data_IF_756964883709
#
_entry.id   IF_756964883709
#
_cell.length_a   1.000
_cell.length_b   1.000
_cell.length_c   1.000
_cell.angle_alpha   90.00
_cell.angle_beta   90.00
_cell.angle_gamma   90.00
#
_symmetry.space_group_name_H-M   'P 1'
#
loop_
_entity.id
_entity.type
_entity.pdbx_description
1 polymer ?
#
# COMPACT_ATOMS: atom_id res chain seq x y z
N UNK A 1 13.14 -49.79 0.14
CA UNK A 1 13.96 -48.42 1.00
C UNK A 1 13.21 -47.09 0.62
N UNK A 2 12.63 -46.52 1.66
CA UNK A 2 11.61 -44.93 1.13
C UNK A 2 12.64 -44.01 1.96
N UNK A 3 12.92 -42.93 1.33
CA UNK A 3 14.02 -41.86 2.04
C UNK A 3 12.66 -40.99 2.04
N UNK A 4 12.26 -40.77 3.36
CA UNK A 4 11.40 -39.45 3.55
C UNK A 4 12.39 -38.30 3.64
N UNK A 5 11.52 -37.12 2.86
CA UNK A 5 12.16 -35.86 3.15
C UNK A 5 12.47 -35.30 4.02
N UNK A 6 13.23 -34.45 4.44
CA UNK A 6 13.47 -33.37 5.73
C UNK A 6 12.77 -32.61 5.24
N UNK A 7 11.57 -32.21 6.69
CA UNK A 7 10.64 -31.10 6.44
C UNK A 7 11.47 -30.17 7.22
N UNK A 8 12.03 -29.20 7.05
CA UNK A 8 13.08 -28.22 7.26
C UNK A 8 11.43 -27.21 6.94
N UNK A 9 10.35 -26.72 7.97
CA UNK A 9 9.60 -25.43 7.87
C UNK A 9 8.51 -26.27 8.86
N UNK A 10 9.02 -25.89 10.55
CA UNK A 10 8.11 -25.39 11.55
C UNK A 10 8.08 -24.37 12.59
N UNK A 11 9.74 -24.13 12.34
CA UNK A 11 9.88 -22.62 13.37
C UNK A 11 9.12 -21.53 12.88
N UNK A 12 8.24 -21.08 11.85
CA UNK A 12 7.56 -19.77 11.53
C UNK A 12 6.28 -19.87 12.09
N UNK A 13 5.26 -21.08 12.02
CA UNK A 13 4.18 -21.61 12.45
C UNK A 13 4.06 -21.47 14.11
N UNK A 14 5.07 -21.79 14.80
CA UNK A 14 5.25 -22.45 16.28
C UNK A 14 5.14 -20.98 16.37
N UNK A 15 6.13 -19.64 16.19
CA UNK A 15 6.39 -19.12 16.40
C UNK A 15 5.46 -18.15 16.65
N UNK A 16 4.69 -17.81 16.13
CA UNK A 16 3.35 -17.44 15.60
C UNK A 16 2.46 -17.69 16.62
N UNK A 17 2.41 -18.96 17.25
CA UNK A 17 1.23 -19.92 17.73
C UNK A 17 2.27 -19.53 19.42
N UNK A 18 2.92 -19.29 19.31
CA UNK A 18 4.22 -19.16 20.57
C UNK A 18 3.90 -17.07 21.51
N UNK A 19 3.81 -16.87 19.97
CA UNK A 19 3.64 -14.91 20.50
C UNK A 19 2.09 -14.81 20.79
N UNK A 20 1.00 -15.71 20.06
CA UNK A 20 -0.41 -15.75 20.39
C UNK A 20 -0.37 -16.00 21.64
N UNK A 21 -0.05 -17.38 22.46
CA UNK A 21 -0.21 -17.62 23.41
C UNK A 21 0.44 -17.00 24.63
N UNK A 22 1.31 -16.11 24.29
CA UNK A 22 1.78 -15.07 25.39
C UNK A 22 0.96 -14.34 25.70
N UNK A 23 0.36 -14.21 27.34
CA UNK A 23 -0.46 -13.61 27.75
C UNK A 23 -0.45 -12.10 27.72
N UNK A 24 -0.32 -11.11 26.59
CA UNK A 24 -0.30 -9.67 26.58
C UNK A 24 -1.31 -9.19 26.84
N UNK A 25 -1.52 -8.49 27.92
CA UNK A 25 -2.52 -7.05 27.86
C UNK A 25 -3.83 -7.35 27.46
N UNK A 26 -4.91 -8.26 28.13
CA UNK A 26 -6.25 -8.13 27.41
C UNK A 26 -7.34 -7.23 26.62
N UNK A 27 -6.66 -7.85 25.40
CA UNK A 27 -7.28 -7.26 24.33
C UNK A 27 -8.35 -8.45 23.99
N UNK A 28 -8.89 -8.20 23.56
CA UNK A 28 -9.92 -9.14 23.05
C UNK A 28 -10.13 -9.19 21.62
N UNK A 29 -10.55 -10.61 21.29
CA UNK A 29 -10.54 -10.67 19.90
C UNK A 29 -11.18 -10.10 18.52
N UNK A 30 -12.25 -9.33 19.44
CA UNK A 30 -13.12 -8.53 18.71
C UNK A 30 -11.94 -7.05 18.79
N UNK A 31 -11.21 -6.55 19.69
CA UNK A 31 -10.90 -5.12 19.52
C UNK A 31 -9.26 -5.64 18.68
N UNK A 32 -8.42 -6.65 18.40
CA UNK A 32 -7.45 -7.43 17.59
C UNK A 32 -8.25 -6.78 15.89
N UNK A 33 -9.92 -7.64 15.64
CA UNK A 33 -10.23 -7.49 15.10
C UNK A 33 -10.98 -6.11 14.13
N UNK A 34 -11.09 -5.43 15.16
CA UNK A 34 -11.32 -3.76 14.86
C UNK A 34 -10.54 -2.73 15.02
N UNK A 35 -9.29 -3.04 15.68
CA UNK A 35 -7.89 -2.71 15.60
C UNK A 35 -6.85 -3.27 15.11
N UNK A 36 -6.68 -3.78 14.28
CA UNK A 36 -5.18 -4.45 13.55
C UNK A 36 -4.52 -3.62 13.93
N UNK A 37 -3.13 -4.37 15.18
CA UNK A 37 -2.07 -3.13 15.78
C UNK A 37 -0.85 -3.97 15.03
N UNK A 38 -0.80 -4.02 13.88
CA UNK A 38 0.75 -4.53 13.51
C UNK A 38 1.52 -3.27 13.31
N UNK A 39 2.59 -3.69 14.71
CA UNK A 39 3.40 -2.54 15.14
C UNK A 39 4.32 -2.07 13.77
N UNK A 40 4.87 -0.61 13.79
CA UNK A 40 4.80 0.30 13.01
C UNK A 40 6.35 0.04 12.92
N UNK A 41 7.32 -0.72 11.98
CA UNK A 41 8.71 -1.30 11.89
C UNK A 41 9.34 -0.07 11.47
N UNK A 42 10.51 0.20 11.85
CA UNK A 42 11.26 0.89 11.33
C UNK A 42 11.53 0.71 9.95
N UNK A 43 12.05 1.18 9.11
CA UNK A 43 12.22 1.14 7.29
C UNK A 43 13.73 0.76 7.60
N UNK A 44 14.13 -0.69 6.99
CA UNK A 44 15.65 -1.12 6.59
C UNK A 44 16.42 -0.47 5.73
N UNK A 45 15.73 0.93 5.08
CA UNK A 45 16.36 1.50 4.81
C UNK A 45 15.93 3.28 5.03
N UNK A 46 17.11 4.12 4.79
CA UNK A 46 16.39 5.31 4.34
C UNK A 46 16.17 6.06 3.08
N UNK A 47 14.82 6.94 2.89
CA UNK A 47 14.42 6.83 2.02
C UNK A 47 15.02 8.41 1.47
N UNK A 48 15.25 9.29 0.41
CA UNK A 48 15.50 10.46 0.40
C UNK A 48 14.37 11.63 1.54
N UNK A 49 15.23 11.95 2.05
CA UNK A 49 14.76 12.92 3.06
C UNK A 49 14.02 14.00 2.99
N UNK A 50 13.96 14.82 1.54
CA UNK A 50 13.82 15.49 0.55
C UNK A 50 12.52 14.90 -0.40
N UNK A 51 12.61 14.09 -0.51
CA UNK A 51 11.04 13.42 -0.79
C UNK A 51 10.23 12.79 -0.12
N UNK A 52 10.67 12.16 1.77
CA UNK A 52 9.65 12.18 2.41
C UNK A 52 9.31 13.09 2.69
N UNK A 53 9.75 14.02 3.16
CA UNK A 53 8.80 15.39 3.37
C UNK A 53 8.28 16.09 3.16
N UNK A 54 8.49 15.76 1.63
CA UNK A 54 7.30 16.22 0.05
C UNK A 54 6.45 15.65 0.38
N UNK A 55 6.68 14.04 0.31
CA UNK A 55 5.38 13.16 0.39
C UNK A 55 4.45 13.33 1.70
N UNK A 56 5.30 13.69 2.69
CA UNK A 56 4.44 14.01 4.15
C UNK A 56 3.34 15.34 3.85
N UNK A 57 4.02 16.16 2.61
CA UNK A 57 3.16 17.44 2.60
C UNK A 57 2.37 16.88 1.75
N UNK A 58 2.44 16.81 0.41
CA UNK A 58 1.55 16.12 -0.54
C UNK A 58 0.18 14.78 0.18
N UNK A 59 0.33 14.31 1.32
CA UNK A 59 -0.57 13.86 1.83
C UNK A 59 -1.56 14.37 3.07
N UNK A 60 -0.90 15.30 3.05
CA UNK A 60 -1.69 16.08 4.28
C UNK A 60 -2.82 16.81 3.26
N UNK A 61 -2.34 17.20 2.37
CA UNK A 61 -2.67 18.06 1.31
C UNK A 61 -3.68 17.37 0.79
N UNK A 62 -3.68 15.84 0.01
CA UNK A 62 -4.53 15.52 -0.36
C UNK A 62 -5.58 14.67 0.50
N UNK A 63 -5.77 13.92 1.16
CA UNK A 63 -5.81 13.08 2.99
C UNK A 63 -6.03 14.13 4.25
N UNK A 64 -6.30 15.43 4.31
CA UNK A 64 -6.49 16.30 5.56
C UNK A 64 -7.10 15.51 6.33
N UNK A 65 -7.84 14.54 6.26
CA UNK A 65 -9.27 14.01 7.82
C UNK A 65 -8.15 12.47 7.97
N UNK A 66 -6.96 12.22 7.09
CA UNK A 66 -6.23 11.09 7.65
C UNK A 66 -5.16 11.36 8.38
N UNK A 67 -4.63 11.20 9.72
CA UNK A 67 -3.78 11.57 10.31
C UNK A 67 -2.11 10.65 10.60
N UNK A 68 -1.23 11.11 10.22
CA UNK A 68 -0.13 10.24 9.96
C UNK A 68 0.07 10.23 10.89
N UNK A 69 -0.20 8.99 12.13
CA UNK A 69 0.28 8.98 13.44
C UNK A 69 1.95 8.42 13.18
N UNK A 70 1.91 6.86 12.12
CA UNK A 70 3.08 6.85 12.03
C UNK A 70 4.00 7.17 10.92
N UNK A 71 4.98 7.82 10.58
CA UNK A 71 5.02 8.60 9.32
C UNK A 71 5.85 7.32 8.66
N UNK A 72 6.39 6.42 8.92
CA UNK A 72 6.96 5.16 8.67
C UNK A 72 6.47 4.13 7.36
N UNK A 73 4.84 4.14 7.91
CA UNK A 73 4.09 3.54 7.51
C UNK A 73 3.38 3.75 6.09
N UNK A 74 3.17 5.33 6.04
CA UNK A 74 2.70 6.02 4.94
C UNK A 74 3.77 5.96 4.13
N UNK A 75 5.13 6.21 4.14
CA UNK A 75 6.08 6.08 3.25
C UNK A 75 6.32 4.85 2.79
N UNK A 76 6.24 3.39 3.76
CA UNK A 76 6.29 2.49 2.95
C UNK A 76 4.97 2.45 1.63
N UNK A 77 4.46 2.61 1.95
CA UNK A 77 3.37 2.80 0.93
C UNK A 77 3.70 2.96 -1.00
N UNK A 78 4.61 4.40 -0.68
CA UNK A 78 5.13 4.74 -1.92
C UNK A 78 6.33 4.28 -1.76
N UNK A 79 6.78 2.92 -1.30
CA UNK A 79 8.06 2.34 -2.02
C UNK A 79 7.83 1.01 -2.61
N UNK A 80 8.16 0.95 -3.84
CA UNK A 80 7.91 -0.29 -4.80
C UNK A 80 8.89 -1.24 -4.25
N UNK A 81 8.74 -2.99 -4.07
CA UNK A 81 9.82 -3.72 -3.80
C UNK A 81 11.21 -3.27 -5.06
N UNK A 82 10.88 -3.03 -6.24
CA UNK A 82 11.73 -3.04 -7.52
C UNK A 82 12.69 -1.58 -6.35
N UNK A 83 12.59 -0.92 -5.66
CA UNK A 83 13.45 -0.11 -5.35
C UNK A 83 14.43 -0.20 -4.64
N UNK A 84 14.74 -1.23 -3.96
CA UNK A 84 15.30 -1.75 -2.56
C UNK A 84 15.80 -3.17 -3.67
N UNK A 85 16.79 -3.49 -2.59
CA UNK A 85 17.19 -4.90 -2.35
C UNK A 85 16.09 -5.86 -1.93
N UNK A 86 16.41 -7.10 -1.98
CA UNK A 86 15.78 -8.07 -1.39
C UNK A 86 15.80 -8.51 0.21
N UNK A 87 16.50 -7.58 0.58
CA UNK A 87 16.95 -7.63 2.61
C UNK A 87 15.47 -6.06 2.67
N UNK A 88 15.16 -5.04 2.05
CA UNK A 88 14.62 -4.13 2.56
C UNK A 88 13.09 -4.38 2.09
N UNK A 89 12.94 -5.31 1.13
CA UNK A 89 11.42 -5.60 1.02
C UNK A 89 10.12 -5.32 2.04
N UNK A 90 10.73 -5.69 3.18
CA UNK A 90 9.85 -5.57 4.09
C UNK A 90 9.46 -4.07 4.57
N UNK A 91 10.28 -3.26 4.14
CA UNK A 91 10.25 -1.97 4.25
C UNK A 91 9.54 -0.87 3.17
N UNK A 92 8.80 -2.07 2.10
CA UNK A 92 8.14 -1.49 0.61
C UNK A 92 6.40 -1.49 0.86
N UNK A 93 5.82 -0.98 0.06
CA UNK A 93 3.85 -1.79 0.05
C UNK A 93 3.97 -2.88 -0.26
N UNK A 94 4.83 -4.12 -0.22
CA UNK A 94 4.03 -5.22 -0.77
C UNK A 94 3.92 -6.02 0.67
N UNK A 95 4.33 -6.11 1.89
CA UNK A 95 3.46 -6.58 3.27
C UNK A 95 2.43 -5.84 3.15
N UNK A 96 1.94 -4.54 3.06
CA UNK A 96 0.70 -3.99 2.72
C UNK A 96 -0.48 -4.47 1.80
N UNK A 97 0.16 -4.02 0.51
CA UNK A 97 -0.85 -4.56 -0.68
C UNK A 97 -1.63 -5.90 -0.64
N UNK A 98 -0.99 -7.16 0.30
CA UNK A 98 -2.14 -8.26 -0.19
C UNK A 98 -3.13 -7.89 1.34
N UNK A 99 -2.82 -7.43 2.43
CA UNK A 99 -4.07 -6.38 3.28
C UNK A 99 -4.91 -6.21 2.97
N UNK A 100 -4.67 -4.79 2.32
CA UNK A 100 -5.48 -3.75 1.76
C UNK A 100 -6.29 -3.89 0.19
N UNK A 101 -5.87 -4.89 -0.34
CA UNK A 101 -6.24 -6.04 -1.71
C UNK A 101 -7.62 -6.57 -0.94
N UNK A 102 -7.27 -7.45 0.37
CA UNK A 102 -8.59 -8.61 0.79
C UNK A 102 -9.52 -7.33 1.55
N UNK A 103 -8.97 -6.06 1.74
CA UNK A 103 -10.46 -5.36 2.28
C UNK A 103 -10.77 -4.23 1.11
N UNK A 104 -10.11 -4.39 0.06
CA UNK A 104 -10.88 -3.62 -1.26
C UNK A 104 -12.16 -4.20 -1.60
N UNK A 105 -10.96 -5.63 -1.77
CA UNK A 105 -12.28 -7.19 -2.33
C UNK A 105 -13.59 -7.07 -1.40
N UNK A 106 -13.46 -6.85 -0.35
CA UNK A 106 -14.48 -7.11 0.52
C UNK A 106 -15.79 -6.15 0.38
N UNK A 107 -14.92 -4.76 0.65
CA UNK A 107 -15.68 -3.71 0.41
C UNK A 107 -16.26 -3.11 -1.21
N UNK A 108 -15.85 -3.51 -2.30
CA UNK A 108 -16.09 -3.51 -3.51
C UNK A 108 -17.30 -4.34 -3.76
N UNK A 109 -17.02 -5.31 -2.80
CA UNK A 109 -18.07 -6.93 -3.09
C UNK A 109 -19.23 -6.39 -2.52
N UNK A 110 -18.84 -5.92 -1.19
CA UNK A 110 -20.31 -5.20 -0.32
C UNK A 110 -20.94 -3.77 -1.32
N UNK A 111 -20.51 -3.36 -1.74
CA UNK A 111 -20.68 -2.30 -2.65
C UNK A 111 -21.65 -2.51 -3.31
N UNK A 112 -20.95 -3.47 -4.52
CA UNK A 112 -21.77 -4.14 -5.56
C UNK A 112 -23.18 -4.90 -5.09
N UNK A 113 -23.21 -5.55 -3.89
CA UNK A 113 -24.41 -6.62 -3.42
C UNK A 113 -25.36 -5.25 -2.87
N UNK A 114 -24.88 -4.57 -2.18
CA UNK A 114 -25.77 -3.08 -2.03
C UNK A 114 -26.46 -2.27 -3.14
N UNK A 115 -25.58 -2.62 -4.35
CA UNK A 115 -26.12 -1.60 -5.76
C UNK A 115 -26.71 -1.94 -6.67
N UNK A 116 -26.30 -3.13 -6.79
CA UNK A 116 -27.44 -4.15 -7.40
C UNK A 116 -28.21 -5.27 -7.56
N UNK A 117 -29.45 -5.01 -7.24
CA UNK A 117 -30.36 -6.42 -6.89
C UNK A 117 -30.51 -7.78 -8.07
N UNK A 118 -30.01 -8.44 -7.29
CA UNK A 118 -30.78 -9.64 -8.01
C UNK A 118 -29.31 -9.99 -8.75
N UNK A 119 -28.20 -9.24 -8.68
CA UNK A 119 -26.89 -9.25 -9.34
C UNK A 119 -26.27 -11.06 -9.40
N UNK A 120 -26.30 -11.63 -10.65
CA UNK A 120 -25.66 -13.06 -10.74
C UNK A 120 -24.19 -12.91 -10.10
N UNK A 121 -24.12 -14.41 -10.03
CA UNK A 121 -22.65 -15.26 -9.44
C UNK A 121 -21.57 -14.30 -10.59
N UNK A 122 -22.14 -14.39 -11.75
CA UNK A 122 -21.08 -14.21 -12.90
C UNK A 122 -21.00 -12.82 -13.01
N UNK A 123 -21.97 -12.16 -12.93
CA UNK A 123 -21.66 -10.15 -13.21
C UNK A 123 -21.26 -10.02 -11.78
N UNK A 124 -21.17 -10.38 -10.61
CA UNK A 124 -20.59 -10.00 -9.00
C UNK A 124 -19.10 -10.13 -9.68
N UNK A 125 -18.47 -11.55 -9.78
CA UNK A 125 -17.26 -11.78 -10.37
C UNK A 125 -16.55 -10.90 -11.02
N UNK A 126 -17.56 -10.41 -12.20
CA UNK A 126 -17.00 -9.45 -13.50
C UNK A 126 -16.73 -7.97 -12.76
N UNK A 127 -17.46 -7.96 -12.01
CA UNK A 127 -17.80 -6.42 -11.43
C UNK A 127 -16.43 -6.05 -10.79
N UNK A 128 -16.63 -7.29 -9.74
CA UNK A 128 -16.01 -7.33 -8.86
C UNK A 128 -14.16 -6.94 -9.52
N UNK A 129 -13.51 -7.99 -10.51
CA UNK A 129 -12.57 -8.20 -11.38
C UNK A 129 -12.52 -6.39 -11.55
N UNK A 130 -13.23 -5.74 -12.26
CA UNK A 130 -13.37 -4.49 -13.13
C UNK A 130 -12.70 -3.63 -11.94
N UNK A 131 -13.46 -3.80 -10.51
CA UNK A 131 -13.62 -2.94 -10.17
C UNK A 131 -11.78 -2.34 -9.16
N UNK A 132 -11.43 -3.62 -9.06
CA UNK A 132 -9.97 -3.93 -7.96
C UNK A 132 -9.15 -4.86 -9.62
N UNK A 133 -9.35 -3.93 -10.78
CA UNK A 133 -8.16 -4.31 -11.76
C UNK A 133 -6.83 -3.45 -11.85
N UNK A 134 -5.88 -3.61 -11.41
CA UNK A 134 -4.59 -3.11 -11.61
C UNK A 134 -4.78 -1.73 -12.74
N UNK A 135 -5.53 -1.49 -13.68
CA UNK A 135 -5.84 -0.48 -14.63
C UNK A 135 -6.76 0.88 -13.70
N UNK A 136 -7.80 -0.32 -12.96
CA UNK A 136 -8.75 0.87 -12.31
C UNK A 136 -7.84 1.17 -11.35
N UNK A 137 -7.30 0.64 -10.19
CA UNK A 137 -6.59 1.31 -9.11
C UNK A 137 -5.84 2.38 -9.43
N UNK A 138 -4.91 1.72 -10.32
CA UNK A 138 -3.77 3.05 -11.01
C UNK A 138 -4.33 4.22 -11.31
N UNK A 139 -4.94 4.46 -11.85
CA UNK A 139 -6.01 5.56 -12.11
C UNK A 139 -6.55 6.11 -10.74
N UNK A 140 -7.38 6.01 -9.96
CA UNK A 140 -7.32 6.16 -8.65
C UNK A 140 -5.72 7.21 -8.11
N UNK A 141 -4.72 6.45 -8.07
CA UNK A 141 -3.63 7.11 -7.53
C UNK A 141 -2.94 8.35 -8.79
N UNK A 142 -3.00 7.99 -10.22
CA UNK A 142 -2.63 9.13 -11.35
C UNK A 142 -3.56 10.08 -11.44
N UNK A 143 -4.74 9.73 -11.49
CA UNK A 143 -5.77 10.96 -12.09
C UNK A 143 -6.91 11.58 -10.87
N UNK A 144 -6.69 11.37 -9.75
CA UNK A 144 -7.71 11.22 -8.94
C UNK A 144 -6.46 11.72 -7.72
N UNK A 145 -5.72 11.16 -7.05
CA UNK A 145 -4.79 11.38 -6.07
C UNK A 145 -3.78 12.84 -6.64
N UNK A 146 -3.33 12.33 -7.59
CA UNK A 146 -2.25 13.21 -8.75
C UNK A 146 -0.78 13.06 -7.91
N UNK A 147 -0.60 11.34 -7.33
CA UNK A 147 0.96 11.02 -6.50
C UNK A 147 1.34 9.98 -7.57
N UNK A 148 1.19 9.48 -8.64
CA UNK A 148 2.18 8.63 -9.13
C UNK A 148 3.37 9.19 -9.16
N UNK A 149 3.56 10.37 -9.36
CA UNK A 149 5.66 10.49 -9.47
C UNK A 149 6.30 10.50 -8.11
N UNK A 150 4.95 9.87 -7.15
CA UNK A 150 5.63 9.98 -5.62
C UNK A 150 5.98 8.59 -5.14
N UNK A 151 5.90 7.31 -6.36
CA UNK A 151 6.18 6.04 -6.27
C UNK A 151 7.56 5.86 -6.60
N UNK A 152 8.46 5.42 -5.49
CA UNK A 152 9.47 5.06 -5.89
C UNK A 152 10.23 3.57 -5.98
N UNK A 153 11.14 3.48 -7.12
CA UNK A 153 10.97 2.22 -8.43
C UNK A 153 12.75 2.27 -8.49
N UNK A 154 12.27 0.84 -9.17
CA UNK A 154 14.08 0.99 -9.75
C UNK A 154 14.15 2.15 -10.62
N UNK A 155 13.14 3.06 -11.32
CA UNK A 155 13.85 3.72 -12.40
C UNK A 155 14.13 5.05 -11.49
N UNK A 156 13.76 5.20 -10.65
CA UNK A 156 14.19 5.97 -9.53
C UNK A 156 15.38 6.11 -8.74
N UNK A 157 15.40 5.10 -8.61
CA UNK A 157 16.85 4.25 -7.56
C UNK A 157 17.90 4.49 -8.58
N UNK A 158 18.07 4.05 -10.16
CA UNK A 158 19.07 4.76 -10.95
C UNK A 158 18.70 5.89 -11.50
N UNK A 159 17.88 6.51 -11.52
CA UNK A 159 18.64 8.34 -11.67
C UNK A 159 18.69 8.72 -9.96
N UNK A 160 18.51 8.40 -9.02
CA UNK A 160 19.09 8.48 -7.76
C UNK A 160 21.24 8.36 -7.78
N UNK A 161 21.30 7.47 -8.17
CA UNK A 161 22.54 6.66 -8.16
C UNK A 161 23.37 7.37 -9.63
N UNK A 162 22.62 7.75 -10.46
CA UNK A 162 23.31 8.78 -11.37
C UNK A 162 23.96 9.99 -11.09
N UNK A 163 24.63 10.24 -9.75
CA UNK A 163 24.74 11.58 -9.49
C UNK A 163 23.77 13.09 -10.38
N UNK A 164 22.89 12.66 -11.03
CA UNK A 164 22.53 13.96 -11.69
C UNK A 164 21.58 14.34 -11.03
N UNK A 165 20.91 13.70 -9.53
CA UNK A 165 19.82 14.33 -8.77
C UNK A 165 20.62 14.31 -7.40
N UNK A 166 22.45 14.49 -7.32
CA UNK A 166 22.93 14.75 -5.88
C UNK A 166 22.81 16.39 -5.51
N UNK A 167 22.49 17.13 -6.47
CA UNK A 167 22.12 18.58 -6.26
C UNK A 167 20.80 18.71 -5.91
N UNK A 168 20.25 19.69 -4.52
CA UNK A 168 19.58 20.07 -4.31
C UNK A 168 18.22 20.42 -5.24
N UNK A 169 19.06 20.88 -6.09
CA UNK A 169 17.83 21.65 -7.03
C UNK A 169 17.30 20.55 -8.07
N UNK A 170 18.19 19.47 -8.12
CA UNK A 170 17.89 18.61 -9.24
C UNK A 170 16.69 17.75 -8.65
N UNK A 171 16.50 17.65 -7.64
CA UNK A 171 15.63 16.76 -6.66
C UNK A 171 14.29 17.37 -6.67
N UNK A 172 14.53 18.54 -6.42
CA UNK A 172 13.51 19.77 -6.50
C UNK A 172 12.53 19.83 -7.91
N UNK A 173 13.69 19.63 -8.81
CA UNK A 173 13.42 19.47 -10.45
C UNK A 173 12.36 18.19 -10.74
N UNK A 174 12.87 17.47 -10.32
CA UNK A 174 12.39 15.85 -10.69
C UNK A 174 11.05 15.68 -9.41
N UNK A 175 10.46 15.90 -8.31
CA UNK A 175 9.22 16.34 -7.82
C UNK A 175 8.46 17.00 -8.05
N UNK A 176 9.12 17.81 -8.95
CA UNK A 176 8.44 19.52 -9.62
C UNK A 176 8.14 19.41 -10.74
N UNK A 177 8.36 18.09 -11.66
CA UNK A 177 8.14 17.53 -12.74
C UNK A 177 6.62 17.10 -12.97
N UNK A 178 5.83 17.47 -14.15
CA UNK A 178 4.72 16.58 -13.98
C UNK A 178 5.35 15.19 -14.87
N UNK A 179 4.53 14.20 -14.40
CA UNK A 179 4.71 12.95 -14.78
C UNK A 179 5.60 12.96 -16.28
N UNK A 180 4.74 13.39 -17.08
CA UNK A 180 4.75 13.61 -18.25
C UNK A 180 5.75 14.42 -18.97
N UNK A 181 6.45 15.52 -18.44
CA UNK A 181 7.25 16.19 -18.44
C UNK A 181 8.81 15.88 -18.37
N UNK A 182 8.99 14.79 -17.15
CA UNK A 182 10.21 14.21 -16.43
C UNK A 182 10.89 13.13 -17.26
N UNK A 183 10.41 12.97 -18.83
CA UNK A 183 11.21 11.56 -19.51
C UNK A 183 10.95 10.34 -18.43
N UNK A 184 10.36 10.51 -17.83
CA UNK A 184 10.43 9.17 -16.66
C UNK A 184 8.98 8.26 -17.36
N UNK A 185 9.07 7.30 -17.63
CA UNK A 185 8.55 6.13 -18.07
C UNK A 185 6.92 5.78 -17.22
N UNK A 186 5.93 6.05 -17.88
CA UNK A 186 4.49 5.87 -17.02
C UNK A 186 5.02 5.04 -15.65
N UNK A 187 4.35 5.28 -14.15
CA UNK A 187 4.63 4.03 -14.01
C UNK A 187 3.71 2.59 -14.21
N UNK A 188 4.03 1.07 -13.97
CA UNK A 188 3.50 -0.06 -14.36
C UNK A 188 2.58 -0.20 -13.72
N UNK A 189 0.94 -0.08 -14.25
CA UNK A 189 -0.53 -0.35 -13.57
C UNK A 189 -0.39 -0.54 -12.40
N UNK A 190 0.35 -2.45 -12.31
CA UNK A 190 0.83 -3.29 -11.35
C UNK A 190 1.22 -2.43 -9.89
N UNK A 191 1.97 -1.31 -9.94
CA UNK A 191 2.62 -0.37 -9.16
C UNK A 191 2.21 0.66 -8.45
N UNK A 192 1.11 0.84 -9.41
CA UNK A 192 0.16 2.18 -8.70
C UNK A 192 -0.80 1.48 -8.23
N UNK A 193 -1.50 0.11 -8.38
CA UNK A 193 -2.69 -0.74 -7.44
C UNK A 193 -1.65 -1.19 -6.70
N UNK A 194 -0.94 -1.71 -6.46
CA UNK A 194 -0.04 -1.60 -5.36
C UNK A 194 0.00 -0.70 -4.21
N UNK A 195 0.64 0.33 -4.84
CA UNK A 195 0.50 1.73 -3.80
C UNK A 195 -1.12 1.78 -3.34
N UNK A 196 -2.13 1.82 -4.43
CA UNK A 196 -3.23 1.91 -3.54
C UNK A 196 -3.91 1.02 -2.70
N UNK A 197 -3.52 -0.02 -2.62
CA UNK A 197 -3.92 -1.48 -2.01
C UNK A 197 -3.18 -1.06 -0.69
N UNK A 198 -1.63 -0.69 -0.86
CA UNK A 198 -0.98 -0.75 0.70
C UNK A 198 -1.60 0.71 1.32
N UNK A 199 -2.29 1.65 0.84
CA UNK A 199 -2.55 2.80 0.98
C UNK A 199 -3.94 2.40 2.36
N UNK A 200 -4.74 1.78 1.50
CA UNK A 200 -5.95 1.20 2.35
C UNK A 200 -5.50 0.26 3.34
N UNK A 201 -4.34 -0.17 3.64
CA UNK A 201 -3.72 -1.18 4.15
C UNK A 201 -3.25 -0.48 5.50
N UNK A 202 -2.57 0.79 5.12
CA UNK A 202 -1.80 1.83 6.29
C UNK A 202 -2.96 2.16 7.04
N UNK A 203 -4.06 2.75 6.52
CA UNK A 203 -5.39 3.59 6.96
C UNK A 203 -5.68 2.64 8.09
N UNK A 204 -6.56 1.10 7.82
CA UNK A 204 -6.37 0.64 8.05
C UNK A 204 -5.85 -0.28 9.87
N UNK A 205 -4.44 0.20 9.85
CA UNK A 205 -3.80 -0.70 10.82
C UNK A 205 -3.49 0.87 11.82
N UNK A 206 -3.53 2.01 11.11
CA UNK A 206 -3.53 3.41 11.87
C UNK A 206 -4.86 3.54 12.42
N UNK A 207 -5.95 3.44 11.94
CA UNK A 207 -7.33 4.10 12.33
C UNK A 207 -8.06 3.47 12.53
N UNK A 208 -7.83 1.95 12.26
CA UNK A 208 -9.10 1.05 12.07
C UNK A 208 -9.77 0.95 11.17
N UNK A 209 -10.92 -0.14 11.08
CA UNK A 209 -11.55 -0.65 10.18
C UNK A 209 -12.63 0.56 10.05
N UNK A 210 -13.19 1.10 10.65
CA UNK A 210 -14.41 2.24 10.30
C UNK A 210 -13.67 3.22 9.17
N UNK A 211 -12.10 3.49 9.88
CA UNK A 211 -11.19 4.92 9.26
C UNK A 211 -11.02 4.30 7.66
N UNK A 212 -10.72 2.72 7.97
CA UNK A 212 -10.15 2.55 6.16
C UNK A 212 -11.46 2.54 5.34
N UNK A 213 -12.78 1.62 5.74
CA UNK A 213 -14.12 2.04 4.87
C UNK A 213 -14.53 3.29 4.51
N UNK A 214 -14.33 4.21 5.14
CA UNK A 214 -14.86 5.68 4.92
C UNK A 214 -13.93 6.08 3.76
N UNK A 215 -12.52 5.69 4.22
CA UNK A 215 -11.28 6.22 3.20
C UNK A 215 -12.04 5.62 1.77
N UNK A 216 -11.85 4.57 1.48
CA UNK A 216 -12.22 2.91 0.47
C UNK A 216 -13.37 4.10 0.12
N UNK A 217 -14.73 4.34 0.84
CA UNK A 217 -15.92 4.54 -0.14
C UNK A 217 -15.52 6.69 -0.11
N UNK A 218 -14.56 6.70 0.03
CA UNK A 218 -14.63 8.70 -0.22
C UNK A 218 -13.66 8.77 -1.46
N UNK A 219 -12.40 8.18 -1.16
CA UNK A 219 -11.63 8.43 -2.13
C UNK A 219 -10.82 6.86 -2.67
N UNK A 220 -11.38 5.60 -3.16
CA UNK A 220 -11.36 5.25 -3.92
C UNK A 220 -12.39 4.60 -4.62
N UNK A 221 -13.77 4.33 -4.05
CA UNK A 221 -14.64 3.72 -4.80
C UNK A 221 -15.24 4.81 -5.81
N UNK A 222 -15.85 5.67 -5.27
CA UNK A 222 -16.01 7.08 -6.25
C UNK A 222 -15.26 6.74 -7.93
N UNK A 223 -13.82 6.77 -7.72
CA UNK A 223 -13.07 6.94 -8.65
C UNK A 223 -12.62 5.90 -9.71
N UNK A 224 -13.05 4.36 -9.56
CA UNK A 224 -12.85 3.23 -9.92
C UNK A 224 -13.95 2.38 -11.21
N UNK A 225 -15.18 3.77 -11.69
CA UNK A 225 -15.46 4.05 -12.71
C UNK A 225 -15.28 5.01 -13.87
#
# INVERSE_FOLDING_TARGET
MRRCGNLRAVNGVLRVLTELAEPRSTTTYHELLCKPRLPAQSLPFLPPPRWAAELSRVLRKTFPDVAQRHHSRFVQVFVHPSFTTAAGVSGTMQPLAAVGEALLERLCGLWILATFEGVRREEYVSLLALLCSDTALCRVLRDHWRMEHMVLTDASADLLSRQRLSSAKGLVRWLSAPSSASGLQPLPEPYGAGCVKAMVAAVLLEHGNDAAERFVTSEVLPYLL
#
